data_IF_294495652739
#
_entry.id   IF_294495652739
#
_cell.length_a   1.000
_cell.length_b   1.000
_cell.length_c   1.000
_cell.angle_alpha   90.00
_cell.angle_beta   90.00
_cell.angle_gamma   90.00
#
_symmetry.space_group_name_H-M   'P 1'
#
loop_
_entity.id
_entity.type
_entity.pdbx_description
1 polymer ?
#
# COMPACT_ATOMS: atom_id res chain seq x y z
N UNK A 1 -26.49 -5.56 -7.91
CA UNK A 1 -25.45 -4.67 -7.84
C UNK A 1 -25.16 -4.55 -9.09
N UNK A 2 -24.50 -3.19 -8.79
CA UNK A 2 -24.23 -2.75 -10.52
C UNK A 2 -23.35 -3.32 -11.44
N UNK A 3 -22.93 -3.25 -12.59
CA UNK A 3 -22.33 -3.72 -13.90
C UNK A 3 -22.03 -2.46 -14.69
N UNK A 4 -21.24 -2.38 -14.98
CA UNK A 4 -20.24 -2.23 -16.23
C UNK A 4 -19.94 -2.50 -17.48
N UNK A 5 -20.94 -2.47 -18.57
CA UNK A 5 -20.04 -2.56 -19.98
C UNK A 5 -18.92 -2.03 -20.59
N UNK A 6 -18.80 -2.13 -21.61
CA UNK A 6 -17.52 -2.17 -22.66
C UNK A 6 -16.90 -0.31 -22.66
N UNK A 7 -17.94 0.00 -22.64
CA UNK A 7 -18.04 1.12 -22.70
C UNK A 7 -18.06 2.55 -21.79
N UNK A 8 -18.67 1.59 -20.53
CA UNK A 8 -18.70 2.27 -19.03
C UNK A 8 -17.53 2.39 -18.20
N UNK A 9 -16.30 1.21 -18.79
CA UNK A 9 -15.06 1.14 -18.11
C UNK A 9 -14.06 2.21 -18.09
N UNK A 10 -13.58 2.89 -17.10
CA UNK A 10 -12.61 3.85 -16.76
C UNK A 10 -11.83 3.47 -15.56
N UNK A 11 -10.57 4.04 -15.56
CA UNK A 11 -9.07 4.05 -15.12
C UNK A 11 -9.75 4.61 -13.54
N UNK A 12 -9.44 4.03 -12.60
CA UNK A 12 -9.68 4.00 -11.30
C UNK A 12 -10.81 3.56 -10.90
N UNK A 13 -11.53 2.77 -11.51
CA UNK A 13 -13.15 2.49 -11.00
C UNK A 13 -12.20 0.96 -10.23
N UNK A 14 -12.69 0.28 -9.46
CA UNK A 14 -13.13 -0.89 -8.57
C UNK A 14 -14.21 -1.68 -9.18
N UNK A 15 -13.93 -3.00 -9.76
CA UNK A 15 -14.57 -3.77 -10.11
C UNK A 15 -14.30 -5.51 -9.81
N UNK A 16 -15.50 -6.46 -9.55
CA UNK A 16 -14.95 -7.57 -9.11
C UNK A 16 -14.35 -8.39 -10.45
N UNK A 17 -13.15 -8.76 -10.25
CA UNK A 17 -12.61 -10.23 -11.50
C UNK A 17 -12.44 -10.99 -10.86
N UNK A 18 -13.15 -12.74 -10.89
CA UNK A 18 -13.19 -13.98 -10.52
C UNK A 18 -13.16 -13.96 -8.60
N UNK A 19 -14.33 -13.08 -8.06
CA UNK A 19 -14.59 -12.71 -6.84
C UNK A 19 -13.73 -11.85 -6.45
N UNK A 20 -12.33 -11.49 -6.73
CA UNK A 20 -11.45 -10.44 -6.23
C UNK A 20 -11.89 -8.85 -6.26
N UNK A 21 -10.99 -8.22 -5.67
CA UNK A 21 -11.58 -6.66 -5.40
C UNK A 21 -10.12 -6.38 -6.94
N UNK A 22 -10.58 -5.49 -7.78
CA UNK A 22 -9.52 -4.78 -8.61
C UNK A 22 -9.78 -3.45 -8.77
N UNK A 23 -8.63 -2.47 -9.86
CA UNK A 23 -8.98 -1.25 -9.89
C UNK A 23 -8.51 -1.46 -11.22
N UNK A 24 -9.04 -0.58 -12.24
CA UNK A 24 -8.51 -0.47 -13.96
C UNK A 24 -8.07 0.41 -13.73
N UNK A 25 -6.61 0.08 -14.06
CA UNK A 25 -5.62 1.14 -14.46
C UNK A 25 -5.29 1.65 -15.85
N UNK A 26 -5.90 1.08 -16.79
CA UNK A 26 -5.34 1.65 -17.93
C UNK A 26 -6.88 0.78 -19.12
N UNK A 27 -7.56 1.88 -19.84
CA UNK A 27 -8.58 1.87 -20.82
C UNK A 27 -8.00 2.27 -21.82
N UNK A 28 -8.41 1.11 -22.91
CA UNK A 28 -8.31 1.65 -24.95
C UNK A 28 -9.53 0.83 -25.18
N UNK A 29 -10.23 1.94 -26.00
CA UNK A 29 -11.26 1.60 -27.03
C UNK A 29 -10.73 1.22 -28.19
N UNK A 30 -11.41 -0.06 -28.58
CA UNK A 30 -10.13 -0.39 -30.10
C UNK A 30 -11.08 -0.47 -31.28
N UNK A 31 -11.40 0.17 -32.24
CA UNK A 31 -12.69 0.21 -33.22
C UNK A 31 -11.96 -0.07 -34.52
N UNK A 32 -11.68 -1.86 -34.88
CA UNK A 32 -11.13 -2.26 -36.20
C UNK A 32 -11.70 -1.76 -37.34
N UNK A 33 -11.34 -1.72 -38.56
CA UNK A 33 -11.54 -1.39 -39.43
C UNK A 33 -12.62 -1.92 -40.16
N UNK A 34 -12.35 -3.58 -39.67
CA UNK A 34 -13.09 -4.65 -39.76
C UNK A 34 -13.38 -5.52 -38.88
N UNK A 35 -14.74 -5.89 -38.20
CA UNK A 35 -14.77 -6.74 -37.08
C UNK A 35 -15.47 -5.98 -35.63
N UNK A 36 -16.09 -6.37 -34.79
CA UNK A 36 -16.87 -5.41 -33.79
C UNK A 36 -15.56 -4.65 -32.81
N UNK A 37 -15.63 -3.25 -32.72
CA UNK A 37 -15.55 -2.60 -31.21
C UNK A 37 -14.99 -3.70 -30.01
N UNK A 38 -13.85 -3.48 -29.39
CA UNK A 38 -13.50 -4.25 -27.99
C UNK A 38 -12.87 -2.74 -27.20
N UNK A 39 -12.86 -2.85 -25.75
CA UNK A 39 -12.32 -2.60 -25.06
C UNK A 39 -11.18 -3.11 -24.43
N UNK A 40 -10.07 -3.07 -24.49
CA UNK A 40 -9.21 -2.94 -23.38
C UNK A 40 -8.62 -2.84 -22.27
N UNK A 41 -8.89 -3.45 -20.93
CA UNK A 41 -8.84 -3.03 -19.99
C UNK A 41 -7.14 -3.62 -19.05
N UNK A 42 -6.41 -2.51 -18.66
CA UNK A 42 -5.80 -3.14 -17.56
C UNK A 42 -6.06 -3.18 -16.51
N UNK A 43 -6.11 -4.02 -15.18
CA UNK A 43 -6.54 -3.90 -13.30
C UNK A 43 -5.44 -4.79 -13.23
N UNK A 44 -5.28 -4.06 -11.69
CA UNK A 44 -4.42 -4.77 -10.95
C UNK A 44 -5.04 -5.28 -9.71
N UNK A 45 -5.14 -6.76 -9.13
CA UNK A 45 -6.25 -6.82 -7.71
C UNK A 45 -5.44 -6.44 -6.98
N UNK A 46 -6.27 -5.74 -5.79
CA UNK A 46 -6.00 -4.90 -4.87
C UNK A 46 -4.85 -5.75 -3.66
N UNK A 47 -5.77 -6.98 -4.07
CA UNK A 47 -5.12 -8.07 -2.57
C UNK A 47 -3.69 -8.36 -3.24
N UNK A 48 -3.56 -8.96 -4.12
CA UNK A 48 -2.25 -9.70 -4.75
C UNK A 48 -1.34 -8.53 -4.93
N UNK A 49 -1.97 -7.23 -5.97
CA UNK A 49 -0.83 -6.04 -6.46
C UNK A 49 -0.59 -6.86 -7.74
N UNK A 50 -0.80 -8.14 -8.82
CA UNK A 50 -0.87 -8.74 -9.67
C UNK A 50 -1.73 -7.97 -10.84
N UNK A 51 -1.36 -7.53 -11.94
CA UNK A 51 -1.34 -6.99 -13.33
C UNK A 51 -2.44 -7.85 -14.07
N UNK A 52 -2.94 -7.50 -14.88
CA UNK A 52 -3.46 -8.59 -15.60
C UNK A 52 -4.24 -7.40 -16.85
N UNK A 53 -4.37 -7.99 -18.18
CA UNK A 53 -5.16 -7.38 -19.21
C UNK A 53 -6.20 -8.22 -19.42
N UNK A 54 -7.04 -7.57 -20.11
CA UNK A 54 -8.95 -8.41 -20.31
C UNK A 54 -8.96 -7.58 -21.29
N UNK A 55 -9.87 -8.30 -22.18
CA UNK A 55 -10.40 -7.63 -23.28
C UNK A 55 -11.75 -7.47 -23.17
N UNK A 56 -12.77 -6.62 -23.21
CA UNK A 56 -14.55 -6.50 -23.10
C UNK A 56 -14.68 -6.21 -24.95
N UNK A 57 -15.71 -6.98 -24.87
CA UNK A 57 -16.86 -7.25 -25.88
C UNK A 57 -18.27 -6.33 -25.74
N UNK A 58 -18.74 -6.18 -26.39
CA UNK A 58 -19.99 -5.72 -26.24
C UNK A 58 -20.90 -6.04 -25.68
N UNK A 59 -20.86 -7.37 -25.22
CA UNK A 59 -21.76 -8.47 -24.75
C UNK A 59 -21.49 -8.83 -23.28
N UNK A 60 -19.63 -7.95 -22.84
CA UNK A 60 -19.37 -8.32 -21.48
C UNK A 60 -19.67 -7.06 -20.94
N UNK A 61 -19.84 -8.02 -19.35
CA UNK A 61 -19.98 -6.78 -17.78
C UNK A 61 -18.91 -6.99 -17.41
N UNK A 62 -19.00 -6.35 -16.50
CA UNK A 62 -17.42 -6.85 -15.24
C UNK A 62 -18.82 -5.87 -13.92
N UNK A 63 -18.73 -6.69 -12.93
CA UNK A 63 -19.58 -5.95 -11.39
C UNK A 63 -18.38 -4.88 -11.25
N UNK A 64 -18.87 -3.87 -10.52
CA UNK A 64 -18.44 -2.95 -9.62
C UNK A 64 -18.41 -3.65 -8.25
N UNK A 65 -16.79 -3.46 -7.82
CA UNK A 65 -16.73 -3.77 -5.70
C UNK A 65 -16.62 -2.53 -5.18
N UNK A 66 -17.41 -3.02 -3.95
CA UNK A 66 -17.75 -2.11 -2.81
C UNK A 66 -16.74 -1.43 -2.30
N UNK A 67 -15.58 -0.79 -2.82
CA UNK A 67 -14.14 -0.67 -2.37
C UNK A 67 -13.66 0.78 -2.14
N UNK A 68 -13.51 1.02 -0.77
CA UNK A 68 -13.43 2.32 -0.15
C UNK A 68 -11.89 2.61 0.43
N UNK A 69 -11.67 3.53 0.06
CA UNK A 69 -10.20 4.56 0.68
C UNK A 69 -10.91 4.92 1.77
N UNK A 70 -10.04 4.91 2.99
CA UNK A 70 -10.92 5.62 4.39
C UNK A 70 -9.68 5.77 4.87
N UNK A 71 -9.62 7.07 5.59
CA UNK A 71 -8.53 7.53 6.28
C UNK A 71 -9.12 7.10 7.68
N UNK A 72 -7.79 6.26 8.34
CA UNK A 72 -8.17 5.67 9.20
C UNK A 72 -7.21 6.20 10.42
N UNK A 73 -7.02 5.96 11.59
CA UNK A 73 -5.78 6.52 12.57
C UNK A 73 -5.11 4.92 12.97
N UNK A 74 -4.17 4.62 12.81
CA UNK A 74 -3.51 3.26 13.59
C UNK A 74 -3.40 3.21 15.12
N UNK A 75 -4.20 2.13 15.86
CA UNK A 75 -4.21 2.91 17.27
C UNK A 75 -3.06 1.06 18.18
N UNK A 76 -3.00 -0.17 17.56
CA UNK A 76 -2.31 -0.75 18.41
C UNK A 76 -2.25 -1.91 17.66
N UNK A 77 -1.24 -3.13 17.99
CA UNK A 77 -1.29 -4.79 17.31
C UNK A 77 -1.57 -5.15 18.61
N UNK A 78 -2.15 -6.10 18.42
CA UNK A 78 -2.19 -7.38 19.45
C UNK A 78 -2.05 -9.09 19.51
N UNK A 79 -1.09 -8.84 18.68
CA UNK A 79 -0.27 -9.39 18.18
C UNK A 79 -0.67 -10.92 17.12
N UNK A 80 -1.90 -10.73 16.49
CA UNK A 80 -2.81 -11.43 15.63
C UNK A 80 -3.41 -10.08 14.38
N UNK A 81 -4.06 -9.10 14.72
CA UNK A 81 -4.32 -7.92 14.21
C UNK A 81 -4.15 -6.70 14.43
N UNK A 82 -4.40 -6.06 13.46
CA UNK A 82 -3.43 -4.25 13.36
C UNK A 82 -4.63 -3.77 13.65
N UNK A 83 -5.01 -2.78 14.65
CA UNK A 83 -6.44 -2.22 14.69
C UNK A 83 -6.30 -1.03 14.67
N UNK A 84 -7.20 -0.03 13.98
CA UNK A 84 -7.84 1.10 13.15
C UNK A 84 -8.96 1.75 13.30
N UNK A 85 -9.00 3.03 13.83
CA UNK A 85 -9.87 3.50 14.28
C UNK A 85 -10.57 4.81 13.15
N UNK A 86 -11.36 5.06 12.93
CA UNK A 86 -12.16 6.37 12.42
C UNK A 86 -11.76 7.37 12.83
N UNK A 87 -11.33 8.50 12.59
CA UNK A 87 -11.15 9.65 13.70
C UNK A 87 -12.52 10.19 13.96
N UNK A 88 -13.44 10.19 12.62
CA UNK A 88 -14.71 10.87 12.37
C UNK A 88 -15.97 10.16 13.28
N UNK A 89 -16.12 9.04 13.10
CA UNK A 89 -16.90 8.10 13.31
C UNK A 89 -16.82 7.56 14.25
N UNK A 90 -15.44 7.35 15.25
CA UNK A 90 -15.17 6.33 15.82
C UNK A 90 -15.62 4.49 16.06
N UNK A 91 -15.58 4.90 14.74
CA UNK A 91 -15.85 2.83 14.02
C UNK A 91 -14.40 1.99 13.79
N UNK A 92 -14.07 1.18 14.82
CA UNK A 92 -13.05 0.51 14.69
C UNK A 92 -12.88 -0.49 13.44
N UNK A 93 -11.67 -1.30 12.89
CA UNK A 93 -11.72 -2.19 12.44
C UNK A 93 -10.06 -2.29 12.45
N UNK A 94 -10.05 -3.94 12.28
CA UNK A 94 -9.00 -4.84 12.47
C UNK A 94 -8.72 -4.97 10.55
N UNK A 95 -7.26 -5.21 10.42
CA UNK A 95 -6.77 -6.13 9.43
C UNK A 95 -5.60 -7.10 10.35
N UNK A 96 -5.69 -8.24 9.37
CA UNK A 96 -4.61 -9.23 9.35
C UNK A 96 -3.78 -8.42 8.45
N UNK A 97 -2.61 -9.68 8.80
CA UNK A 97 -1.27 -9.87 8.13
C UNK A 97 -1.03 -9.55 6.71
N UNK A 98 -2.12 -10.14 6.10
CA UNK A 98 -2.14 -10.09 4.69
C UNK A 98 -2.84 -8.89 3.85
N UNK A 99 -3.45 -8.06 4.81
CA UNK A 99 -4.13 -6.53 4.75
C UNK A 99 -3.31 -5.64 4.84
N UNK A 100 -2.46 -5.88 5.76
CA UNK A 100 -1.09 -4.85 6.51
C UNK A 100 -0.33 -4.91 5.33
N UNK A 101 0.19 -5.58 4.69
CA UNK A 101 1.00 -6.27 3.26
C UNK A 101 2.73 -5.46 3.91
N UNK A 102 2.85 -5.93 4.71
CA UNK A 102 4.28 -4.78 5.80
C UNK A 102 4.43 -3.62 5.95
N UNK A 103 2.94 -2.70 5.93
CA UNK A 103 3.06 -1.64 6.63
C UNK A 103 3.21 -1.79 8.15
N UNK A 104 3.23 -2.80 8.92
CA UNK A 104 3.03 -2.98 9.95
C UNK A 104 4.95 -2.25 10.56
N UNK A 105 5.58 -2.94 9.91
CA UNK A 105 7.05 -2.45 10.02
C UNK A 105 7.45 -0.67 9.87
N UNK A 106 6.31 -0.05 10.10
CA UNK A 106 6.22 1.12 9.86
C UNK A 106 5.35 2.05 10.92
N UNK A 107 4.75 1.28 11.42
CA UNK A 107 4.00 1.53 12.63
C UNK A 107 3.91 1.22 13.80
N UNK A 108 3.80 2.43 14.48
CA UNK A 108 4.07 2.62 16.14
C UNK A 108 2.96 2.57 17.12
N UNK A 109 2.06 3.89 16.33
CA UNK A 109 0.96 4.16 17.04
C UNK A 109 0.77 5.47 16.86
N UNK A 110 -0.79 5.84 16.05
CA UNK A 110 -1.29 6.91 16.29
C UNK A 110 -0.87 7.29 15.16
N UNK A 111 -0.49 6.89 13.85
CA UNK A 111 -0.71 7.03 12.68
C UNK A 111 -1.81 7.60 11.88
N UNK A 112 -1.42 8.11 10.79
CA UNK A 112 -2.70 8.39 9.84
C UNK A 112 -2.08 7.80 8.67
N UNK A 113 -2.98 6.41 8.60
CA UNK A 113 -3.22 5.82 7.79
C UNK A 113 -4.27 5.17 6.44
N UNK A 114 -4.11 5.63 5.20
CA UNK A 114 -5.10 5.13 4.44
C UNK A 114 -5.56 3.49 4.12
N UNK A 115 -6.74 3.08 4.74
CA UNK A 115 -7.14 2.30 4.62
C UNK A 115 -8.34 1.43 3.92
N UNK A 116 -7.77 0.85 2.98
CA UNK A 116 -9.17 0.03 1.30
C UNK A 116 -9.96 -1.02 2.51
N UNK A 117 -10.77 -0.40 2.13
CA UNK A 117 -12.01 -1.51 2.55
C UNK A 117 -12.88 -2.57 1.49
N UNK A 118 -12.59 -3.68 1.53
CA UNK A 118 -13.83 -4.17 0.51
C UNK A 118 -14.85 -4.69 1.61
N UNK A 119 -16.00 -4.42 1.43
CA UNK A 119 -17.61 -4.64 1.97
C UNK A 119 -16.78 -4.46 3.65
N UNK A 120 -16.04 -3.30 3.99
CA UNK A 120 -15.95 -3.08 5.46
C UNK A 120 -14.87 -3.99 6.17
N UNK A 121 -14.38 -4.86 5.16
CA UNK A 121 -13.08 -5.42 5.80
C UNK A 121 -12.11 -4.85 5.44
N UNK A 122 -10.79 -4.42 5.91
CA UNK A 122 -9.36 -3.88 5.52
C UNK A 122 -9.12 -4.96 4.32
N UNK A 123 -8.68 -4.69 3.36
CA UNK A 123 -7.87 -5.43 2.56
C UNK A 123 -6.25 -5.03 2.47
N UNK A 124 -6.06 -3.67 2.04
CA UNK A 124 -4.72 -2.87 2.27
C UNK A 124 -4.64 -1.55 3.21
N UNK A 125 -3.66 -1.52 3.69
CA UNK A 125 -3.32 -0.55 4.85
C UNK A 125 -2.08 0.99 4.41
N UNK A 126 -2.30 1.92 3.91
CA UNK A 126 -1.17 2.37 3.27
C UNK A 126 -0.54 2.98 4.66
N UNK A 127 0.41 3.30 5.11
CA UNK A 127 1.04 4.35 6.09
C UNK A 127 1.77 5.55 5.57
N UNK A 128 1.64 6.28 6.45
CA UNK A 128 2.11 7.81 5.79
C UNK A 128 3.21 7.57 5.15
N UNK A 129 3.66 8.83 4.12
CA UNK A 129 4.19 8.52 3.18
C UNK A 129 6.47 8.75 3.71
N UNK A 130 6.08 9.42 4.80
CA UNK A 130 7.58 9.61 5.91
C UNK A 130 6.92 9.17 7.35
N UNK A 131 7.89 8.62 7.78
CA UNK A 131 7.48 8.14 9.39
C UNK A 131 9.01 8.63 10.21
N UNK A 132 8.56 9.13 11.52
CA UNK A 132 9.87 9.36 12.56
C UNK A 132 10.04 8.37 13.28
N UNK A 133 11.07 7.04 13.18
CA UNK A 133 11.33 6.16 13.73
C UNK A 133 12.88 6.21 14.24
N UNK A 134 13.24 5.48 16.38
CA UNK A 134 14.37 5.42 16.82
C UNK A 134 15.04 4.32 16.34
N UNK A 135 16.05 4.47 16.23
CA UNK A 135 16.93 3.46 16.06
C UNK A 135 17.38 2.60 17.32
N UNK A 136 17.00 1.23 17.29
CA UNK A 136 17.41 0.55 18.18
C UNK A 136 19.01 -0.31 18.35
N UNK A 137 19.27 -0.59 17.01
CA UNK A 137 20.32 -1.37 17.06
C UNK A 137 21.31 -1.01 15.77
N UNK A 138 22.24 -0.56 15.61
CA UNK A 138 22.73 -0.27 14.38
C UNK A 138 24.66 -0.62 14.93
N UNK A 139 25.33 -0.99 13.67
CA UNK A 139 26.98 -0.66 13.95
C UNK A 139 27.80 0.38 13.96
N UNK A 140 28.51 0.66 14.69
CA UNK A 140 29.13 2.11 15.05
C UNK A 140 30.24 2.15 13.89
N UNK A 141 29.98 3.06 12.78
CA UNK A 141 30.76 3.63 11.49
C UNK A 141 32.26 3.70 11.67
N UNK A 142 32.95 2.70 11.41
CA UNK A 142 33.81 3.00 10.88
C UNK A 142 34.72 3.86 10.10
N UNK A 143 35.71 4.79 9.99
CA UNK A 143 36.04 5.62 9.80
C UNK A 143 36.77 4.96 8.34
N UNK A 144 36.83 5.27 7.15
CA UNK A 144 37.27 4.56 5.58
C UNK A 144 36.40 3.11 5.52
N UNK A 145 35.55 2.86 5.72
CA UNK A 145 34.95 1.61 5.29
C UNK A 145 33.82 2.39 4.06
N UNK A 146 34.69 2.55 3.23
CA UNK A 146 34.11 2.90 1.62
C UNK A 146 33.04 1.32 0.82
N UNK A 147 33.55 0.02 1.12
CA UNK A 147 33.39 -1.13 0.72
C UNK A 147 31.88 -1.48 0.71
N UNK A 148 31.29 -0.84 1.07
CA UNK A 148 29.72 -0.82 0.89
C UNK A 148 28.67 0.05 0.69
N UNK A 149 29.20 1.00 0.12
CA UNK A 149 28.84 2.07 -0.40
C UNK A 149 28.18 3.55 0.21
N UNK A 150 28.95 3.79 1.55
CA UNK A 150 28.82 4.29 2.40
C UNK A 150 27.51 4.23 3.38
N UNK A 151 27.01 3.21 3.40
CA UNK A 151 25.85 3.44 4.49
C UNK A 151 26.00 1.81 5.05
N UNK A 152 25.22 1.30 6.41
CA UNK A 152 25.23 0.58 7.34
C UNK A 152 23.47 0.09 7.41
N UNK A 153 23.52 -1.34 7.79
CA UNK A 153 21.61 -1.55 8.32
C UNK A 153 21.72 -0.92 9.55
N UNK A 154 20.23 -0.29 10.12
CA UNK A 154 20.29 0.09 10.92
C UNK A 154 18.83 -0.61 11.12
N UNK A 155 18.66 -0.81 12.75
CA UNK A 155 17.21 -1.54 13.13
C UNK A 155 16.32 -0.60 13.82
N UNK A 156 15.09 -0.58 13.51
CA UNK A 156 14.23 0.38 13.81
C UNK A 156 13.60 0.26 15.13
N UNK A 157 12.86 0.96 15.96
CA UNK A 157 11.99 0.36 17.03
C UNK A 157 10.68 -0.12 16.56
N UNK A 158 10.26 -0.62 15.39
CA UNK A 158 9.07 -1.07 15.18
C UNK A 158 9.58 -2.27 14.56
N UNK A 159 10.90 -2.70 13.99
CA UNK A 159 11.40 -3.79 13.34
C UNK A 159 12.21 -3.64 11.92
N UNK A 160 11.76 -2.65 11.55
CA UNK A 160 12.16 -2.40 10.24
C UNK A 160 13.51 -2.10 10.40
N UNK A 161 14.76 -2.68 8.87
CA UNK A 161 15.81 -2.58 8.68
C UNK A 161 15.64 -1.56 7.63
N UNK A 162 16.56 -0.12 7.78
CA UNK A 162 17.01 0.53 6.72
C UNK A 162 18.45 0.66 7.35
N UNK A 163 18.38 1.03 5.43
CA UNK A 163 20.41 1.32 4.99
C UNK A 163 20.37 3.14 5.68
N UNK A 164 21.08 3.32 6.61
CA UNK A 164 21.52 4.92 7.12
C UNK A 164 22.99 5.09 6.67
N UNK A 165 23.37 6.34 6.76
CA UNK A 165 24.53 6.79 6.40
C UNK A 165 25.57 5.99 7.93
N UNK A 166 26.71 6.44 7.57
CA UNK A 166 28.40 5.55 8.56
C UNK A 166 27.49 6.42 9.89
N UNK A 167 27.51 7.90 9.99
CA UNK A 167 27.44 9.12 11.11
C UNK A 167 26.33 8.71 11.89
N UNK A 168 25.48 8.01 11.57
CA UNK A 168 23.70 7.78 12.48
C UNK A 168 24.09 6.86 13.13
N UNK A 169 23.95 7.13 14.67
CA UNK A 169 23.88 6.10 15.80
C UNK A 169 22.68 5.59 16.02
N UNK A 170 23.18 4.76 17.06
CA UNK A 170 22.18 4.30 17.93
C UNK A 170 21.31 5.02 18.68
N UNK A 171 20.06 5.12 19.03
CA UNK A 171 19.07 6.42 19.70
C UNK A 171 18.39 7.20 19.12
N UNK A 172 19.51 7.60 17.91
CA UNK A 172 18.96 8.53 17.04
C UNK A 172 17.48 8.44 16.43
N UNK A 173 17.17 9.36 15.98
CA UNK A 173 15.39 9.51 15.44
C UNK A 173 16.19 9.54 13.89
N UNK A 174 14.92 9.28 12.95
CA UNK A 174 15.62 9.22 11.94
C UNK A 174 13.73 9.39 11.04
N UNK A 175 14.18 10.18 10.20
CA UNK A 175 12.66 10.34 9.11
C UNK A 175 13.02 9.09 7.80
N UNK A 176 12.42 8.41 7.95
CA UNK A 176 12.06 7.03 6.33
C UNK A 176 10.81 7.43 5.34
N UNK A 177 11.26 7.20 4.62
CA UNK A 177 10.05 7.49 3.42
C UNK A 177 10.04 6.30 3.40
N UNK A 178 8.37 5.66 3.25
CA UNK A 178 8.06 4.30 3.25
C UNK A 178 7.37 3.93 2.34
N UNK A 179 7.98 4.27 1.41
CA UNK A 179 6.86 3.97 0.20
C UNK A 179 8.29 3.27 -0.74
N UNK A 180 9.86 4.27 -0.67
CA UNK A 180 10.92 3.50 -0.89
C UNK A 180 11.74 2.65 -0.07
N UNK A 181 11.64 2.91 1.06
CA UNK A 181 12.04 2.06 2.52
C UNK A 181 13.66 2.75 2.67
N UNK A 182 13.64 4.01 2.13
CA UNK A 182 14.79 5.15 2.25
C UNK A 182 14.83 5.92 3.33
N UNK A 183 16.18 5.88 3.94
CA UNK A 183 16.43 6.96 5.01
C UNK A 183 16.23 8.46 4.24
N UNK A 184 15.64 9.17 5.01
CA UNK A 184 15.73 10.55 4.52
C UNK A 184 16.46 11.86 5.07
N UNK A 185 16.79 11.79 6.37
CA UNK A 185 16.58 12.84 7.19
C UNK A 185 17.15 12.50 8.58
N UNK A 186 18.20 13.01 9.36
CA UNK A 186 18.11 12.92 11.10
C UNK A 186 16.87 13.92 11.63
N UNK A 187 16.57 13.71 12.70
CA UNK A 187 15.19 14.35 13.16
C UNK A 187 16.20 14.92 14.62
N UNK A 188 15.97 16.35 14.69
CA UNK A 188 16.76 17.10 15.66
C UNK A 188 15.75 16.92 17.03
#
# INVERSE_FOLDING_TARGET
MASLGMNDVKTGQKILVNNDPCIITETEYVKPGKGQAFTRIKYRNIKSGRVVEMTMKATDSVEVADVVDTDMQYLYADGEHWHFMNPESFEQVQSDKAGMAGAEKWLKGEEDCVVTLWNGVPISVQPPNFVELKIVETDPGVRGDTSGGGGKPAKLETGAVVRVPLFVGQDEIIKVDTRSGEYVSRVK
#
